data_IF_418738178055
#
_entry.id   IF_418738178055
#
_cell.length_a   1.000
_cell.length_b   1.000
_cell.length_c   1.000
_cell.angle_alpha   90.00
_cell.angle_beta   90.00
_cell.angle_gamma   90.00
#
_symmetry.space_group_name_H-M   'P 1'
#
loop_
_entity.id
_entity.type
_entity.pdbx_description
1 polymer ?
#
# COMPACT_ATOMS: atom_id res chain seq x y z
N UNK A 1 -3.62 -8.78 -5.48
CA UNK A 1 -2.37 -9.33 -5.14
C UNK A 1 -2.35 -9.24 -3.84
N UNK A 2 -1.98 -9.72 -3.37
CA UNK A 2 -1.16 -10.26 -1.57
C UNK A 2 0.08 -9.40 -1.39
N UNK A 3 -0.28 -8.71 0.06
CA UNK A 3 1.21 -8.76 0.57
C UNK A 3 1.33 -8.06 2.10
N UNK A 4 2.09 -7.62 2.51
CA UNK A 4 2.21 -6.51 3.87
C UNK A 4 2.18 -5.63 4.10
N UNK A 5 1.48 -4.76 4.87
CA UNK A 5 2.10 -3.41 4.91
C UNK A 5 3.86 -3.47 5.59
N UNK A 6 4.44 -2.57 4.73
CA UNK A 6 5.84 -2.93 4.98
C UNK A 6 6.01 -1.28 6.09
N UNK A 7 5.47 0.20 5.67
CA UNK A 7 5.58 0.85 6.32
C UNK A 7 4.47 1.91 6.12
N UNK A 8 4.05 3.08 7.33
CA UNK A 8 3.52 3.78 7.58
C UNK A 8 4.00 5.16 7.59
N UNK A 9 3.37 6.16 7.04
CA UNK A 9 4.00 7.56 7.47
C UNK A 9 3.12 8.74 7.83
N UNK A 10 3.18 9.70 8.61
CA UNK A 10 2.74 10.78 8.37
C UNK A 10 1.61 11.41 7.89
N UNK A 11 2.21 11.04 6.60
CA UNK A 11 1.82 11.79 5.37
C UNK A 11 0.62 11.34 4.95
N UNK A 12 -0.44 10.24 5.13
CA UNK A 12 -1.28 9.63 4.90
C UNK A 12 -0.80 8.50 3.45
N UNK A 13 0.31 8.17 3.70
CA UNK A 13 0.79 7.15 2.58
C UNK A 13 1.76 5.81 2.84
N UNK A 14 1.98 5.03 2.21
CA UNK A 14 2.83 3.81 2.81
C UNK A 14 3.36 3.17 2.06
N UNK A 15 4.15 2.11 2.50
CA UNK A 15 4.52 0.94 1.45
C UNK A 15 3.87 -0.22 1.78
N UNK A 16 3.57 -1.47 0.61
CA UNK A 16 3.14 -2.51 0.50
C UNK A 16 4.09 -3.18 0.35
N UNK A 17 5.07 -4.11 0.97
CA UNK A 17 5.89 -5.54 0.67
C UNK A 17 4.94 -6.89 -0.38
N UNK A 18 5.40 -6.96 -1.38
CA UNK A 18 5.15 -7.97 -2.27
C UNK A 18 6.27 -9.12 -2.30
N UNK A 19 5.94 -10.32 -2.38
CA UNK A 19 6.63 -11.33 -3.06
C UNK A 19 6.97 -11.20 -4.40
N UNK A 20 8.52 -11.09 -4.70
CA UNK A 20 9.52 -11.49 -5.68
C UNK A 20 9.35 -9.96 -6.56
N UNK A 21 9.25 -8.80 -5.63
CA UNK A 21 9.09 -7.49 -6.36
C UNK A 21 9.48 -6.12 -5.39
N UNK A 22 9.53 -5.18 -6.23
CA UNK A 22 9.79 -3.80 -5.08
C UNK A 22 8.81 -3.33 -4.25
N UNK A 23 8.80 -2.88 -3.34
CA UNK A 23 8.07 -1.85 -2.29
C UNK A 23 6.63 -1.48 -3.14
N UNK A 24 5.55 -1.44 -3.22
CA UNK A 24 4.41 -0.52 -3.85
C UNK A 24 4.02 0.68 -2.94
N UNK A 25 4.15 2.19 -3.21
CA UNK A 25 3.41 2.87 -3.06
C UNK A 25 2.04 2.78 -3.12
N UNK A 26 1.26 3.22 -2.13
CA UNK A 26 -0.07 3.67 -1.77
C UNK A 26 -0.34 4.73 -1.21
N UNK A 27 -1.12 5.64 -1.36
CA UNK A 27 -1.94 6.67 -0.86
C UNK A 27 -3.26 6.15 0.16
N UNK A 28 -3.87 7.19 1.05
CA UNK A 28 -4.60 7.08 1.70
C UNK A 28 -6.04 6.92 1.09
N UNK A 29 -5.88 7.60 0.06
CA UNK A 29 -7.17 8.33 -1.05
C UNK A 29 -7.75 7.15 -2.04
N UNK A 30 -6.90 5.68 -2.16
CA UNK A 30 -6.64 4.65 -2.91
C UNK A 30 -7.43 3.40 -1.85
N UNK A 31 -7.32 3.38 -0.69
CA UNK A 31 -8.10 2.59 0.19
C UNK A 31 -9.89 2.49 0.17
N UNK A 32 -10.09 1.58 0.18
CA UNK A 32 -11.41 0.70 -0.17
C UNK A 32 -11.80 -0.04 1.11
N UNK A 33 -12.65 0.52 1.91
CA UNK A 33 -13.24 0.10 2.91
C UNK A 33 -12.90 0.19 4.17
N UNK A 34 -11.82 0.67 4.16
CA UNK A 34 -10.83 0.50 5.38
C UNK A 34 -10.43 2.55 5.48
N UNK A 35 -10.11 3.02 7.03
CA UNK A 35 -8.88 4.02 6.69
C UNK A 35 -8.04 4.06 7.12
N UNK A 36 -7.07 4.80 6.66
CA UNK A 36 -5.60 4.74 7.09
C UNK A 36 -5.20 4.20 8.30
N UNK A 37 -5.34 4.85 9.17
CA UNK A 37 -5.58 5.19 10.38
C UNK A 37 -5.97 3.47 11.06
N UNK A 38 -6.87 2.85 10.60
CA UNK A 38 -7.08 1.18 11.11
C UNK A 38 -5.85 0.36 10.46
N UNK A 39 -5.17 1.41 9.66
CA UNK A 39 -3.95 0.04 9.23
C UNK A 39 -2.93 -0.03 10.00
N UNK A 40 -1.77 -0.89 10.40
CA UNK A 40 -0.61 -1.49 10.33
C UNK A 40 0.54 -1.83 9.83
N UNK A 41 1.56 -1.28 10.55
CA UNK A 41 2.99 -1.86 10.19
C UNK A 41 2.59 -3.50 10.12
N UNK A 42 2.75 -4.48 9.78
CA UNK A 42 2.85 -5.95 9.91
C UNK A 42 1.49 -6.62 8.91
N UNK A 43 0.29 -5.96 8.64
CA UNK A 43 -0.88 -6.11 8.39
C UNK A 43 -1.17 -6.57 7.05
N UNK A 44 -1.61 -7.82 6.91
CA UNK A 44 -1.73 -8.40 5.84
C UNK A 44 -2.54 -7.78 4.72
N UNK A 45 -2.72 -7.24 3.11
CA UNK A 45 -3.69 -6.59 2.79
C UNK A 45 -3.59 -7.13 1.47
N UNK A 46 -4.73 -7.17 0.58
CA UNK A 46 -5.15 -7.22 -0.81
C UNK A 46 -5.58 -5.88 -1.54
N UNK A 47 -4.37 -6.09 -2.68
CA UNK A 47 -4.95 -4.69 -3.59
C UNK A 47 -4.40 -4.90 -4.89
N UNK A 48 -4.12 -3.81 -5.60
CA UNK A 48 -4.27 -3.94 -7.52
C UNK A 48 -3.47 -2.77 -7.36
N UNK A 49 -2.23 -3.27 -8.85
CA UNK A 49 -1.66 -2.47 -9.04
C UNK A 49 -2.16 -1.63 -10.27
N UNK A 50 -1.86 -0.38 -9.89
CA UNK A 50 -2.48 0.57 -11.28
C UNK A 50 -0.70 1.08 -12.14
N UNK A 51 -0.54 1.27 -13.24
CA UNK A 51 0.46 2.06 -13.54
C UNK A 51 0.16 3.87 -13.70
N UNK A 52 0.96 4.31 -13.21
CA UNK A 52 0.76 5.82 -12.92
C UNK A 52 1.68 6.69 -13.82
N UNK A 53 1.59 8.18 -14.12
CA UNK A 53 2.88 8.88 -14.52
C UNK A 53 4.18 8.75 -13.46
N UNK A 54 3.98 8.37 -12.00
CA UNK A 54 4.66 8.41 -11.52
C UNK A 54 5.45 6.49 -10.99
N UNK A 55 4.93 6.36 -12.02
CA UNK A 55 5.21 4.12 -12.02
C UNK A 55 4.10 3.66 -10.80
N UNK A 56 4.54 2.30 -10.73
CA UNK A 56 3.12 1.25 -10.61
C UNK A 56 2.99 1.36 -9.04
N UNK A 57 1.85 1.71 -8.81
CA UNK A 57 1.01 2.09 -7.28
C UNK A 57 0.03 1.12 -7.17
N UNK A 58 -0.55 1.31 -5.86
CA UNK A 58 -1.30 0.82 -5.29
C UNK A 58 -2.37 1.32 -4.60
#
# INVERSE_FOLDING_TARGET
MQGIIKKLTDKNFGFISQEGGEDLFFHANSLVGVSFSELREGDAVTFEVEETPKGKAA
#
